data_IF_537441283053
#
_entry.id   IF_537441283053
#
_cell.length_a   1.000
_cell.length_b   1.000
_cell.length_c   1.000
_cell.angle_alpha   90.00
_cell.angle_beta   90.00
_cell.angle_gamma   90.00
#
_symmetry.space_group_name_H-M   'P 1'
#
loop_
_entity.id
_entity.type
_entity.pdbx_description
1 polymer ?
#
# COMPACT_ATOMS: atom_id res chain seq x y z
N UNK A 1 13.97 6.14 30.96
CA UNK A 1 12.76 6.08 31.42
C UNK A 1 11.97 7.29 30.51
N UNK A 2 12.08 8.07 30.59
CA UNK A 2 11.23 9.63 30.50
C UNK A 2 11.27 9.74 28.74
N UNK A 3 11.88 9.52 27.91
CA UNK A 3 12.39 9.30 27.00
C UNK A 3 11.71 7.69 26.18
N UNK A 4 11.82 6.71 26.41
CA UNK A 4 11.21 5.44 26.55
C UNK A 4 9.52 5.79 26.44
N UNK A 5 8.99 5.89 27.74
CA UNK A 5 7.64 6.83 27.90
C UNK A 5 7.18 7.55 26.50
N UNK A 6 7.75 8.59 26.54
CA UNK A 6 7.42 9.36 25.00
C UNK A 6 7.17 8.79 23.88
N UNK A 7 8.23 8.04 23.64
CA UNK A 7 8.42 7.11 22.11
C UNK A 7 7.19 6.06 22.27
N UNK A 8 6.83 5.35 23.10
CA UNK A 8 5.88 4.47 23.66
C UNK A 8 4.60 5.35 22.49
N UNK A 9 4.49 6.69 23.46
CA UNK A 9 3.29 7.63 22.66
C UNK A 9 3.17 7.52 21.36
N UNK A 10 4.34 8.06 20.79
CA UNK A 10 4.64 7.91 19.62
C UNK A 10 4.17 6.76 18.58
N UNK A 11 4.39 5.45 19.27
CA UNK A 11 4.35 4.45 18.55
C UNK A 11 2.68 4.47 18.75
N UNK A 12 2.10 4.09 19.76
CA UNK A 12 0.86 4.36 20.17
C UNK A 12 -0.39 5.08 18.89
N UNK A 13 0.41 6.53 18.97
CA UNK A 13 -0.54 7.59 17.80
C UNK A 13 0.09 7.00 16.65
N UNK A 14 1.03 6.50 15.97
CA UNK A 14 0.76 5.56 14.77
C UNK A 14 0.13 5.07 14.31
N UNK A 15 -0.25 4.10 15.28
CA UNK A 15 -1.02 2.76 15.04
C UNK A 15 -2.49 3.35 15.31
N UNK A 16 -2.37 4.47 15.98
CA UNK A 16 -4.08 5.08 16.28
C UNK A 16 -4.07 5.50 14.26
N UNK A 17 -3.31 6.65 14.24
CA UNK A 17 -3.45 6.63 12.31
C UNK A 17 -3.76 5.87 11.14
N UNK A 18 -2.92 4.85 11.48
CA UNK A 18 -3.09 3.66 10.40
C UNK A 18 -4.76 2.82 10.61
N UNK A 19 -4.80 2.43 11.82
CA UNK A 19 -6.38 2.02 12.27
C UNK A 19 -7.48 3.12 11.46
N UNK A 20 -7.38 4.38 11.91
CA UNK A 20 -8.03 5.38 11.15
C UNK A 20 -8.55 5.16 9.90
N UNK A 21 -7.22 5.22 8.96
CA UNK A 21 -6.79 5.15 7.44
C UNK A 21 -7.46 3.97 6.85
N UNK A 22 -7.58 2.60 7.61
CA UNK A 22 -7.87 1.29 7.40
C UNK A 22 -8.89 0.84 7.88
N UNK A 23 -9.79 1.64 8.77
CA UNK A 23 -10.91 0.53 9.33
C UNK A 23 -11.99 0.28 8.18
N UNK A 24 -11.97 0.71 7.14
CA UNK A 24 -12.81 0.77 6.33
C UNK A 24 -12.52 -0.89 5.30
N UNK A 25 -11.49 -1.03 5.46
CA UNK A 25 -10.86 -2.45 4.93
C UNK A 25 -11.75 -3.45 5.43
N UNK A 26 -12.07 -4.14 4.80
CA UNK A 26 -12.72 -5.38 5.50
C UNK A 26 -12.93 -6.07 4.01
N UNK A 27 -12.71 -7.28 4.28
CA UNK A 27 -13.10 -8.38 3.07
C UNK A 27 -14.69 -8.71 2.72
N UNK A 28 -14.96 -8.30 1.59
CA UNK A 28 -16.09 -8.05 1.27
C UNK A 28 -16.49 -9.05 0.07
N UNK A 29 -16.19 -9.58 -0.36
CA UNK A 29 -15.93 -10.89 -1.65
C UNK A 29 -15.40 -11.71 -1.29
N UNK A 30 -15.22 -12.58 -2.42
CA UNK A 30 -14.27 -14.15 -2.43
C UNK A 30 -13.43 -13.76 -3.38
N UNK A 31 -14.08 -13.47 -4.98
CA UNK A 31 -13.12 -13.15 -6.11
C UNK A 31 -13.48 -11.83 -6.64
N UNK A 32 -12.89 -10.43 -6.83
CA UNK A 32 -13.00 -9.27 -7.46
C UNK A 32 -13.11 -9.70 -9.17
N UNK A 33 -12.21 -10.40 -9.43
CA UNK A 33 -12.23 -10.67 -11.00
C UNK A 33 -13.27 -11.73 -11.30
N UNK A 34 -13.62 -12.78 -10.60
CA UNK A 34 -15.10 -13.31 -10.92
C UNK A 34 -16.29 -12.60 -10.79
N UNK A 35 -16.51 -12.16 -9.69
CA UNK A 35 -17.58 -11.49 -9.96
C UNK A 35 -18.22 -10.09 -11.41
N UNK A 36 -16.82 -9.78 -11.86
CA UNK A 36 -16.66 -8.93 -13.36
C UNK A 36 -16.60 -9.94 -14.53
N UNK A 37 -16.28 -11.02 -14.03
CA UNK A 37 -16.05 -11.79 -15.48
C UNK A 37 -14.85 -11.50 -15.87
N UNK A 38 -14.10 -10.98 -15.45
CA UNK A 38 -12.51 -10.23 -15.88
C UNK A 38 -11.42 -11.85 -15.43
N UNK A 39 -10.03 -11.30 -16.11
CA UNK A 39 -9.06 -12.35 -15.69
C UNK A 39 -8.33 -11.56 -14.21
N UNK A 40 -7.87 -12.37 -13.48
CA UNK A 40 -7.14 -11.63 -12.59
C UNK A 40 -6.02 -10.60 -12.87
N UNK A 41 -5.91 -9.53 -12.51
CA UNK A 41 -4.69 -8.82 -12.39
C UNK A 41 -3.67 -8.78 -11.54
N UNK A 42 -2.28 -9.37 -11.44
CA UNK A 42 -1.54 -9.51 -11.25
C UNK A 42 -0.20 -8.42 -10.99
N UNK A 43 0.56 -8.53 -9.97
CA UNK A 43 1.67 -7.29 -10.25
C UNK A 43 3.37 -9.07 -10.01
N UNK A 44 3.69 -8.31 -10.73
CA UNK A 44 5.20 -9.25 -10.62
C UNK A 44 5.34 -9.23 -9.42
N UNK A 45 6.20 -10.33 -8.32
CA UNK A 45 6.58 -10.40 -7.04
C UNK A 45 7.83 -10.83 -7.54
N UNK A 46 8.77 -10.25 -7.00
CA UNK A 46 10.56 -10.56 -6.65
C UNK A 46 11.03 -10.36 -5.75
N UNK A 47 12.36 -10.84 -5.19
CA UNK A 47 13.19 -10.60 -3.85
C UNK A 47 13.14 -9.18 -3.91
N UNK A 48 12.64 -8.08 -2.79
CA UNK A 48 13.54 -6.76 -2.46
C UNK A 48 14.99 -6.89 -1.91
N UNK A 49 15.60 -6.02 -3.26
CA UNK A 49 17.08 -6.02 -3.04
C UNK A 49 17.50 -4.79 -2.78
N UNK A 50 18.10 -4.41 -1.64
CA UNK A 50 18.98 -3.27 -1.54
C UNK A 50 20.51 -3.49 -1.94
N UNK A 51 20.80 -2.91 -2.82
CA UNK A 51 22.11 -3.06 -3.60
C UNK A 51 22.13 -4.60 -4.18
N UNK A 52 22.87 -5.44 -3.57
CA UNK A 52 23.59 -7.10 -3.13
C UNK A 52 22.79 -7.75 -2.23
N UNK A 53 22.53 -6.53 -1.59
CA UNK A 53 21.32 -7.71 -0.33
C UNK A 53 19.97 -7.69 -0.24
N UNK A 54 20.08 -8.99 -0.38
CA UNK A 54 18.63 -9.29 -0.45
C UNK A 54 17.55 -8.62 0.75
N UNK A 55 16.89 -7.65 1.05
CA UNK A 55 16.31 -7.59 2.37
C UNK A 55 15.21 -8.15 2.27
N UNK A 56 14.52 -8.96 1.71
CA UNK A 56 13.15 -9.82 1.60
C UNK A 56 13.20 -11.08 0.93
N UNK A 57 13.57 -12.24 0.80
CA UNK A 57 13.62 -12.97 -0.02
C UNK A 57 12.25 -13.48 -1.02
N UNK A 58 12.18 -13.50 -1.84
CA UNK A 58 11.12 -14.37 -2.87
C UNK A 58 10.08 -15.36 -1.71
N UNK A 59 10.90 -16.13 -1.23
CA UNK A 59 9.77 -17.49 -0.79
C UNK A 59 9.25 -16.73 0.48
N UNK A 60 9.13 -15.95 1.32
CA UNK A 60 8.33 -15.04 2.48
C UNK A 60 7.21 -14.20 1.61
N UNK A 61 7.63 -13.76 0.73
CA UNK A 61 6.37 -13.11 -0.48
C UNK A 61 5.58 -13.44 -1.52
N UNK A 62 6.28 -14.78 -1.65
CA UNK A 62 5.03 -15.45 -1.78
C UNK A 62 4.32 -16.50 -1.24
N UNK A 63 4.60 -16.60 -0.39
CA UNK A 63 3.17 -17.33 0.54
C UNK A 63 2.19 -16.95 0.70
N UNK A 64 1.03 -17.81 0.81
CA UNK A 64 -0.26 -17.56 0.90
C UNK A 64 -0.86 -16.44 -0.08
N UNK A 65 -0.19 -15.98 -0.99
CA UNK A 65 -0.34 -15.42 -2.13
C UNK A 65 -0.79 -16.24 -3.44
N UNK A 66 -2.26 -15.60 -3.97
CA UNK A 66 -3.23 -16.30 -5.49
C UNK A 66 -1.81 -16.40 -6.52
N UNK A 67 -1.94 -17.38 -7.37
CA UNK A 67 -1.44 -16.54 -8.80
C UNK A 67 -2.11 -16.03 -9.55
N UNK A 68 -1.63 -14.74 -10.42
CA UNK A 68 -2.62 -14.41 -11.40
C UNK A 68 -2.67 -14.56 -12.97
N UNK A 69 -1.58 -15.83 -12.90
CA UNK A 69 -1.06 -16.77 -14.21
C UNK A 69 -0.83 -17.57 -13.94
N UNK A 70 -0.55 -18.61 -15.25
CA UNK A 70 -0.37 -19.94 -14.84
C UNK A 70 1.17 -19.82 -14.47
N UNK A 71 1.45 -20.74 -13.79
CA UNK A 71 3.20 -20.92 -13.47
C UNK A 71 4.12 -21.81 -13.87
N UNK A 72 5.12 -22.13 -14.61
CA UNK A 72 5.27 -23.42 -15.37
C UNK A 72 7.16 -22.98 -14.62
N UNK A 73 7.57 -24.21 -14.93
CA UNK A 73 8.87 -24.39 -14.78
C UNK A 73 9.27 -24.49 -16.16
N UNK A 74 10.75 -23.25 -15.63
CA UNK A 74 11.70 -22.60 -17.14
C UNK A 74 12.14 -23.96 -17.25
N UNK A 75 12.55 -24.92 -17.19
CA UNK A 75 13.73 -26.52 -17.42
C UNK A 75 12.72 -27.23 -17.97
N UNK A 76 12.01 -27.76 -17.31
CA UNK A 76 10.83 -29.14 -17.70
C UNK A 76 9.67 -28.22 -18.66
N UNK A 77 8.91 -27.27 -18.63
CA UNK A 77 7.78 -27.26 -19.41
C UNK A 77 6.64 -27.28 -18.71
N UNK A 78 6.83 -28.08 -17.02
CA UNK A 78 5.52 -28.40 -16.24
C UNK A 78 4.59 -27.30 -15.64
N UNK A 79 3.79 -27.49 -15.71
CA UNK A 79 2.39 -26.86 -14.64
C UNK A 79 3.09 -26.91 -13.72
N UNK A 80 3.73 -25.83 -12.51
CA UNK A 80 4.03 -25.99 -11.26
C UNK A 80 2.26 -25.16 -10.59
N UNK A 81 1.85 -24.52 -10.96
CA UNK A 81 0.61 -23.95 -10.45
C UNK A 81 -0.05 -23.05 -10.93
N UNK A 82 -1.77 -23.53 -11.37
CA UNK A 82 -2.26 -23.03 -12.61
C UNK A 82 -3.03 -21.58 -11.73
N UNK A 83 -3.45 -20.20 -12.23
CA UNK A 83 -4.01 -19.48 -12.22
C UNK A 83 -4.68 -19.04 -11.39
N UNK A 84 -4.73 -18.16 -10.39
CA UNK A 84 -6.19 -18.26 -9.27
C UNK A 84 -6.13 -19.33 -8.25
N UNK A 85 -4.93 -19.89 -8.13
CA UNK A 85 -4.63 -21.06 -6.34
C UNK A 85 -3.25 -20.03 -5.91
N UNK A 86 -3.84 -20.47 -4.43
CA UNK A 86 -3.28 -20.26 -3.27
C UNK A 86 -1.73 -21.26 -3.61
N UNK A 87 -0.57 -20.24 -3.30
CA UNK A 87 0.67 -20.96 -2.67
C UNK A 87 0.84 -21.20 -1.72
N UNK A 88 0.99 -22.17 -1.30
CA UNK A 88 1.42 -22.95 -0.30
C UNK A 88 2.88 -23.33 -0.12
N UNK A 89 3.10 -23.83 1.08
CA UNK A 89 4.65 -24.14 1.51
C UNK A 89 5.35 -25.24 0.39
N UNK A 90 4.55 -26.43 0.17
CA UNK A 90 5.33 -26.96 -0.90
C UNK A 90 5.34 -26.50 -2.25
N UNK A 91 4.40 -25.74 -2.58
CA UNK A 91 4.79 -25.30 -3.83
C UNK A 91 5.24 -23.68 -4.34
N UNK A 92 5.68 -23.23 -3.03
CA UNK A 92 6.96 -21.91 -3.20
C UNK A 92 7.93 -22.51 -3.36
N UNK A 93 8.45 -23.79 -2.50
CA UNK A 93 9.49 -24.83 -2.29
C UNK A 93 10.01 -25.00 -4.17
N UNK A 94 8.92 -25.89 -5.03
CA UNK A 94 8.92 -25.99 -6.00
C UNK A 94 9.16 -24.84 -7.04
N UNK A 95 8.52 -23.44 -6.92
CA UNK A 95 8.60 -22.41 -7.26
C UNK A 95 9.87 -22.11 -7.03
N UNK A 96 10.69 -22.09 -5.72
CA UNK A 96 12.16 -21.73 -6.00
C UNK A 96 13.19 -22.32 -6.02
N UNK A 97 13.20 -23.74 -5.92
CA UNK A 97 14.22 -24.74 -6.62
C UNK A 97 13.96 -25.13 -8.21
N UNK A 98 13.09 -24.46 -9.09
CA UNK A 98 13.10 -23.65 -10.10
C UNK A 98 13.70 -22.88 -10.67
N UNK A 99 14.09 -22.22 -9.63
CA UNK A 99 14.94 -20.87 -9.94
C UNK A 99 14.43 -19.17 -10.98
N UNK A 100 13.02 -20.09 -10.52
CA UNK A 100 12.29 -18.48 -10.86
C UNK A 100 12.12 -17.54 -10.10
N UNK A 101 12.79 -15.75 -10.44
CA UNK A 101 12.71 -14.95 -9.98
C UNK A 101 11.32 -13.97 -9.85
N UNK A 102 10.87 -14.30 -10.52
CA UNK A 102 9.65 -13.24 -10.45
C UNK A 102 8.61 -14.09 -10.52
N UNK A 103 7.19 -14.07 -9.99
CA UNK A 103 6.31 -14.32 -10.16
C UNK A 103 4.78 -13.35 -10.30
N UNK A 104 4.04 -13.81 -10.91
CA UNK A 104 2.95 -12.58 -11.35
C UNK A 104 1.55 -13.13 -9.96
N UNK A 105 1.71 -12.19 -9.15
CA UNK A 105 0.75 -12.76 -8.29
C UNK A 105 -0.01 -11.80 -7.78
N UNK A 106 -1.97 -12.00 -7.27
CA UNK A 106 -2.74 -11.03 -7.03
C UNK A 106 -2.32 -10.44 -5.74
N UNK A 107 -2.68 -9.33 -5.44
CA UNK A 107 -2.26 -8.20 -4.47
C UNK A 107 -3.03 -7.20 -4.05
N UNK A 108 -3.37 -6.69 -3.02
CA UNK A 108 -4.19 -5.66 -2.48
C UNK A 108 -4.26 -4.63 -3.45
N UNK A 109 -3.02 -4.05 -4.14
CA UNK A 109 -2.54 -3.22 -4.79
C UNK A 109 -3.45 -3.02 -6.37
N UNK A 110 -3.89 -4.84 -6.82
CA UNK A 110 -4.89 -4.85 -7.96
C UNK A 110 -5.93 -4.85 -7.63
N UNK A 111 -6.74 -5.02 -6.22
CA UNK A 111 -7.81 -5.41 -5.99
C UNK A 111 -8.81 -4.31 -6.63
N UNK A 112 -10.05 -4.56 -7.44
CA UNK A 112 -10.96 -4.23 -7.63
C UNK A 112 -12.28 -3.78 -7.10
N UNK A 113 -12.04 -4.40 -5.64
CA UNK A 113 -13.24 -4.27 -5.14
C UNK A 113 -13.59 -2.80 -4.28
N UNK A 114 -14.77 -2.41 -4.51
CA UNK A 114 -14.83 -0.80 -4.69
C UNK A 114 -14.81 -0.24 -2.55
N UNK A 115 -15.35 -1.60 -2.06
CA UNK A 115 -15.18 -0.93 -0.43
C UNK A 115 -14.57 -2.38 0.29
N UNK A 116 -13.96 -1.69 0.78
CA UNK A 116 -12.38 -3.29 1.31
C UNK A 116 -11.81 -3.90 0.64
N UNK A 117 -11.43 -5.41 0.13
CA UNK A 117 -10.35 -6.59 -0.85
C UNK A 117 -10.97 -7.47 -0.66
N UNK A 118 -11.18 -7.87 -2.09
CA UNK A 118 -11.81 -9.50 -1.96
C UNK A 118 -11.00 -10.70 -1.10
N UNK A 119 -10.86 -11.77 -0.90
CA UNK A 119 -10.71 -12.73 -0.27
C UNK A 119 -9.33 -13.34 -1.12
N UNK A 120 -9.21 -13.25 -2.46
CA UNK A 120 -8.24 -14.02 -3.34
C UNK A 120 -7.32 -12.88 -3.37
N UNK A 121 -7.22 -11.54 -3.17
CA UNK A 121 -6.19 -10.26 -3.58
C UNK A 121 -5.53 -10.71 -2.34
N UNK A 122 -6.11 -10.55 -0.73
CA UNK A 122 -6.17 -10.61 0.43
C UNK A 122 -4.95 -12.16 0.57
N UNK A 123 -5.45 -12.81 0.16
CA UNK A 123 -4.59 -14.18 0.11
C UNK A 123 -5.11 -15.19 1.47
N UNK A 124 -3.74 -15.28 2.09
CA UNK A 124 -4.37 -16.28 3.25
C UNK A 124 -4.50 -15.58 4.42
N UNK A 125 -5.04 -15.91 5.47
CA UNK A 125 -5.10 -15.66 7.11
C UNK A 125 -4.06 -16.11 7.80
N UNK A 126 -2.71 -15.31 8.30
CA UNK A 126 -1.36 -15.64 8.69
C UNK A 126 -1.65 -16.40 10.10
N UNK A 127 -2.78 -16.30 10.69
CA UNK A 127 -2.87 -16.88 12.09
C UNK A 127 -2.99 -18.53 12.11
N UNK A 128 -4.06 -18.92 10.57
CA UNK A 128 -4.60 -20.00 10.47
C UNK A 128 -3.66 -20.71 9.19
N UNK A 129 -3.04 -20.20 8.19
CA UNK A 129 -2.75 -20.28 7.33
C UNK A 129 -2.96 -20.96 6.21
N UNK A 130 -4.83 -20.44 5.71
CA UNK A 130 -5.83 -21.09 5.24
C UNK A 130 -6.57 -19.78 4.31
N UNK A 131 -6.92 -19.84 3.06
CA UNK A 131 -7.95 -18.93 2.80
C UNK A 131 -8.89 -17.71 4.05
N UNK A 132 -8.38 -16.40 3.59
CA UNK A 132 -8.98 -15.68 4.54
C UNK A 132 -10.62 -15.67 4.09
N UNK A 133 -11.44 -15.47 5.53
CA UNK A 133 -13.22 -15.67 5.52
C UNK A 133 -13.83 -13.94 5.06
N UNK A 134 -14.67 -14.36 4.85
CA UNK A 134 -15.36 -13.00 4.46
C UNK A 134 -15.64 -12.25 5.42
N UNK A 135 -15.65 -11.20 5.70
CA UNK A 135 -15.99 -10.37 7.00
C UNK A 135 -14.49 -10.04 7.87
N UNK A 136 -13.64 -10.79 7.41
CA UNK A 136 -12.25 -10.40 8.62
C UNK A 136 -11.98 -8.55 8.47
N UNK A 137 -11.45 -7.91 9.51
CA UNK A 137 -11.19 -6.93 9.48
C UNK A 137 -10.14 -6.30 9.20
N UNK A 138 -9.61 -6.73 7.79
CA UNK A 138 -8.35 -6.86 7.68
C UNK A 138 -7.02 -5.62 7.83
N UNK A 139 -7.55 -4.31 7.92
CA UNK A 139 -7.28 -3.36 7.50
C UNK A 139 -6.87 -2.75 9.14
N UNK A 140 -7.43 -3.14 10.39
CA UNK A 140 -7.44 -3.24 11.32
C UNK A 140 -6.42 -4.00 11.72
N UNK A 141 -6.20 -5.33 11.69
CA UNK A 141 -5.05 -6.56 11.53
C UNK A 141 -3.73 -5.74 10.85
N UNK A 142 -3.87 -4.86 9.75
CA UNK A 142 -2.63 -4.28 9.12
C UNK A 142 -2.41 -3.43 9.89
N UNK A 143 -2.71 -2.26 10.33
CA UNK A 143 -2.77 -1.25 11.57
C UNK A 143 -1.30 -2.07 12.85
N UNK A 144 -2.59 -2.98 13.35
CA UNK A 144 -1.89 -3.40 14.30
C UNK A 144 -0.86 -4.54 14.20
N UNK A 145 -0.68 -4.87 13.30
CA UNK A 145 0.53 -5.72 13.12
C UNK A 145 1.78 -5.01 12.23
N UNK A 146 1.35 -3.50 12.05
CA UNK A 146 2.63 -2.25 11.80
C UNK A 146 2.89 -1.91 13.16
N UNK A 147 1.75 -1.40 13.98
CA UNK A 147 2.13 -0.59 14.80
C UNK A 147 2.89 -1.58 16.42
N UNK A 148 1.92 -2.59 16.53
CA UNK A 148 2.79 -3.47 17.67
C UNK A 148 4.01 -3.55 17.83
N UNK A 149 5.35 -3.85 16.67
CA UNK A 149 6.66 -3.69 16.78
C UNK A 149 6.96 -2.25 16.82
N UNK A 150 6.20 -1.22 16.45
CA UNK A 150 6.73 0.22 16.62
C UNK A 150 7.53 0.74 17.87
N UNK A 151 6.89 -0.28 18.91
CA UNK A 151 7.34 0.38 20.36
C UNK A 151 8.73 -0.66 20.55
N UNK A 152 9.48 -1.73 20.03
CA UNK A 152 10.31 -2.49 19.79
C UNK A 152 11.38 -1.27 19.02
N UNK A 153 10.94 -0.59 17.36
CA UNK A 153 11.55 -0.09 17.10
C UNK A 153 12.31 1.36 17.77
N UNK A 154 10.92 1.53 18.47
CA UNK A 154 11.90 2.72 19.42
C UNK A 154 12.66 2.49 20.53
N UNK A 155 12.74 1.15 21.20
CA UNK A 155 13.60 0.71 22.26
C UNK A 155 14.91 0.10 21.85
N UNK A 156 15.50 -0.29 20.43
CA UNK A 156 16.30 -0.40 20.03
C UNK A 156 17.20 0.73 19.17
N UNK A 157 17.05 1.82 18.82
CA UNK A 157 17.54 2.55 18.77
C UNK A 157 18.58 3.20 19.17
N UNK A 158 18.54 2.79 20.90
CA UNK A 158 18.98 3.50 22.12
C UNK A 158 19.97 2.61 22.05
N UNK A 159 20.67 0.99 21.54
CA UNK A 159 21.93 0.57 21.84
C UNK A 159 22.71 0.70 20.41
N UNK A 160 22.51 1.05 19.40
CA UNK A 160 23.33 1.60 18.48
C UNK A 160 24.05 2.97 18.55
N UNK A 161 24.68 3.12 19.61
CA UNK A 161 25.58 4.01 19.67
C UNK A 161 26.88 4.16 18.97
N UNK A 162 26.88 4.17 18.09
CA UNK A 162 27.95 4.52 16.80
C UNK A 162 27.60 5.41 15.97
N UNK A 163 28.62 6.25 15.92
CA UNK A 163 28.71 7.13 14.99
C UNK A 163 28.56 6.91 13.70
N UNK A 164 27.39 6.73 12.68
CA UNK A 164 27.57 7.40 11.69
C UNK A 164 26.43 8.32 11.54
N UNK A 165 26.73 9.79 11.19
CA UNK A 165 26.77 10.99 10.84
C UNK A 165 25.72 11.46 9.99
N UNK A 166 25.20 10.31 9.25
CA UNK A 166 24.56 9.59 7.67
C UNK A 166 23.35 9.67 7.57
N UNK A 167 22.92 9.41 9.04
CA UNK A 167 21.22 9.14 8.69
C UNK A 167 20.55 9.44 10.14
N UNK A 168 19.79 10.53 10.21
CA UNK A 168 19.11 11.39 11.01
C UNK A 168 17.91 10.92 11.52
N UNK A 169 17.11 10.19 10.77
CA UNK A 169 16.23 9.42 10.59
C UNK A 169 16.02 8.15 10.49
N UNK A 170 16.28 7.45 11.64
CA UNK A 170 16.47 6.20 11.47
C UNK A 170 15.34 5.34 12.49
N UNK A 171 14.79 4.12 12.10
CA UNK A 171 13.35 3.95 13.00
C UNK A 171 12.27 4.20 13.31
N UNK A 172 11.42 4.59 13.93
CA UNK A 172 9.73 4.94 13.60
C UNK A 172 9.81 6.38 13.45
N UNK A 173 10.42 7.33 13.42
CA UNK A 173 10.41 8.57 12.31
C UNK A 173 10.64 8.29 11.24
N UNK A 174 11.15 7.21 11.09
CA UNK A 174 11.64 6.43 9.42
C UNK A 174 9.75 6.31 8.97
N UNK A 175 9.46 5.65 9.41
CA UNK A 175 8.05 5.05 8.56
C UNK A 175 7.37 5.84 8.88
N UNK A 176 7.10 7.19 9.93
CA UNK A 176 6.30 7.88 10.04
C UNK A 176 6.49 8.96 9.32
N UNK A 177 7.82 9.59 8.60
CA UNK A 177 7.72 10.31 7.49
C UNK A 177 7.50 9.60 5.89
N UNK A 178 7.33 8.11 6.04
CA UNK A 178 6.74 7.13 4.90
C UNK A 178 5.72 8.00 5.09
N UNK A 179 4.66 7.13 6.00
CA UNK A 179 3.55 6.86 5.88
C UNK A 179 2.86 8.46 5.94
N UNK A 180 3.19 9.30 6.08
CA UNK A 180 2.61 10.46 6.48
C UNK A 180 3.16 11.61 4.73
N UNK A 181 4.00 10.67 3.95
CA UNK A 181 4.52 11.08 2.43
C UNK A 181 5.18 12.91 2.61
N UNK A 182 6.09 12.80 3.90
CA UNK A 182 6.85 14.13 3.96
C UNK A 182 8.06 14.18 3.24
N UNK A 183 8.09 15.34 3.09
CA UNK A 183 9.56 15.54 2.23
C UNK A 183 10.58 14.75 3.15
N UNK A 184 11.57 14.35 2.50
CA UNK A 184 12.82 14.10 3.43
C UNK A 184 13.76 15.31 4.31
N UNK A 185 14.05 14.80 5.28
CA UNK A 185 14.59 16.03 5.59
C UNK A 185 16.37 16.00 4.66
N UNK A 186 16.96 14.86 4.28
CA UNK A 186 18.47 14.25 3.75
C UNK A 186 17.34 13.95 2.27
N UNK A 187 17.16 15.03 1.48
CA UNK A 187 16.39 14.46 0.01
C UNK A 187 17.52 14.02 -0.70
N UNK A 188 17.45 12.99 -1.48
CA UNK A 188 17.79 12.65 -2.56
C UNK A 188 17.45 13.41 -3.79
N UNK A 189 18.77 13.76 -5.31
CA UNK A 189 18.56 14.37 -5.76
C UNK A 189 18.28 12.87 -6.94
N UNK A 190 16.49 13.44 -7.64
CA UNK A 190 16.53 12.07 -9.05
C UNK A 190 16.34 12.19 -10.14
N UNK A 191 16.79 11.48 -11.35
CA UNK A 191 16.27 12.23 -12.65
C UNK A 191 15.22 12.23 -13.01
N UNK A 192 14.58 13.04 -13.56
CA UNK A 192 12.98 13.27 -13.69
C UNK A 192 13.17 12.68 -16.15
N UNK A 193 14.37 12.44 -16.45
CA UNK A 193 14.46 12.17 -17.64
C UNK A 193 15.41 10.56 -17.50
N UNK A 194 15.44 9.75 -18.21
CA UNK A 194 16.54 9.06 -18.77
C UNK A 194 17.88 9.27 -19.71
N UNK A 195 18.81 9.17 -19.54
CA UNK A 195 19.83 9.12 -20.17
C UNK A 195 20.80 8.98 -19.60
N UNK A 196 22.40 9.86 -19.85
CA UNK A 196 23.91 9.64 -20.37
C UNK A 196 23.72 10.76 -19.10
N UNK A 197 24.44 10.50 -18.29
CA UNK A 197 25.22 11.43 -17.14
C UNK A 197 26.35 12.16 -17.75
N UNK A 198 26.44 13.40 -17.60
CA UNK A 198 27.80 14.62 -17.34
C UNK A 198 27.33 15.18 -15.93
N UNK A 199 28.64 14.47 -15.43
CA UNK A 199 28.91 15.72 -14.17
C UNK A 199 29.76 16.98 -14.77
N UNK A 200 29.71 18.03 -14.14
CA UNK A 200 30.68 19.16 -14.15
C UNK A 200 30.87 19.62 -13.17
N UNK A 201 32.19 19.60 -12.36
CA UNK A 201 32.64 19.67 -11.91
C UNK A 201 33.21 21.47 -11.58
N UNK A 202 32.63 22.30 -10.89
CA UNK A 202 33.05 24.12 -10.97
C UNK A 202 32.47 24.51 -9.69
N UNK A 203 32.17 25.30 -9.04
CA UNK A 203 31.29 26.18 -8.15
C UNK A 203 30.21 25.96 -7.25
N UNK A 204 29.49 25.11 -8.53
CA UNK A 204 28.62 24.30 -8.29
C UNK A 204 28.92 22.84 -9.09
N UNK A 205 28.55 22.08 -8.27
CA UNK A 205 28.41 20.71 -8.83
C UNK A 205 26.86 20.53 -9.37
N UNK A 206 27.17 20.40 -10.79
CA UNK A 206 26.27 19.80 -11.43
C UNK A 206 26.11 18.56 -12.40
N UNK A 207 24.74 17.92 -12.03
CA UNK A 207 24.44 16.86 -13.28
C UNK A 207 23.63 17.11 -14.16
N UNK A 208 24.44 16.81 -15.37
CA UNK A 208 23.34 16.92 -16.24
C UNK A 208 22.84 15.70 -16.97
N UNK A 209 21.64 15.33 -17.32
CA UNK A 209 21.42 14.06 -18.03
C UNK A 209 20.55 14.46 -19.33
N UNK A 210 21.31 13.53 -20.36
CA UNK A 210 20.72 14.02 -22.01
C UNK A 210 20.63 12.49 -22.62
N UNK A 211 19.11 12.48 -22.99
CA UNK A 211 18.40 11.70 -23.29
C UNK A 211 18.97 11.50 -25.01
N UNK A 212 18.62 10.38 -25.39
CA UNK A 212 19.22 10.20 -26.64
C UNK A 212 18.32 10.82 -27.79
N UNK A 213 17.08 11.36 -27.54
CA UNK A 213 16.06 12.44 -28.20
C UNK A 213 16.66 13.94 -28.10
N UNK A 214 17.67 13.93 -27.33
CA UNK A 214 18.75 15.47 -27.27
C UNK A 214 18.37 16.11 -26.38
N UNK A 215 16.96 15.70 -25.60
CA UNK A 215 16.62 16.66 -24.29
C UNK A 215 17.42 16.86 -23.51
N UNK A 216 18.13 17.57 -22.67
CA UNK A 216 19.02 17.81 -21.76
C UNK A 216 18.12 18.55 -20.61
N UNK A 217 18.61 17.92 -19.34
CA UNK A 217 18.22 18.47 -17.94
C UNK A 217 19.41 18.37 -16.46
N UNK A 218 19.05 19.89 -16.09
CA UNK A 218 20.36 19.94 -15.17
C UNK A 218 19.75 19.88 -13.79
N UNK A 219 20.23 18.89 -13.18
CA UNK A 219 20.19 19.15 -11.65
C UNK A 219 21.44 19.61 -10.69
N UNK A 220 20.86 20.44 -9.86
CA UNK A 220 22.21 21.02 -8.98
C UNK A 220 22.28 19.75 -7.59
N UNK A 221 23.39 19.54 -7.73
CA UNK A 221 23.78 18.76 -6.34
C UNK A 221 24.25 19.72 -4.96
N UNK A 222 23.59 19.52 -3.87
CA UNK A 222 24.01 20.15 -2.85
C UNK A 222 25.50 19.53 -2.41
N UNK A 223 25.96 20.50 -2.24
CA UNK A 223 27.44 21.11 -1.37
C UNK A 223 27.16 19.63 0.10
N UNK A 224 28.34 18.80 -0.23
CA UNK A 224 28.31 17.84 1.07
C UNK A 224 27.39 15.96 0.35
N UNK A 225 26.62 16.12 -0.56
CA UNK A 225 26.12 14.94 -0.78
C UNK A 225 26.75 13.72 -1.49
N UNK A 226 27.12 12.66 -1.25
CA UNK A 226 27.45 11.77 -2.12
C UNK A 226 26.70 11.25 -3.41
N UNK A 227 27.81 11.15 -4.56
CA UNK A 227 27.39 10.72 -5.65
C UNK A 227 27.05 8.82 -5.49
N UNK A 228 25.72 8.84 -6.35
CA UNK A 228 25.54 7.38 -6.48
C UNK A 228 26.29 6.78 -8.11
N UNK A 229 26.54 7.92 -9.35
CA UNK A 229 26.48 7.71 -9.99
C UNK A 229 27.33 8.46 -10.00
N UNK A 230 28.48 7.90 -12.20
CA UNK A 230 29.98 8.70 -12.25
C UNK A 230 29.09 9.51 -13.85
N UNK A 231 30.44 10.33 -13.96
CA UNK A 231 30.35 10.29 -15.50
C UNK A 231 30.30 9.20 -16.29
N UNK A 232 29.44 9.58 -17.60
CA UNK A 232 29.04 8.76 -18.37
C UNK A 232 28.35 7.43 -18.02
N UNK A 233 27.72 7.17 -16.73
CA UNK A 233 26.62 6.33 -16.27
C UNK A 233 25.16 6.53 -16.91
N UNK A 234 24.54 5.28 -17.20
CA UNK A 234 23.10 5.52 -17.77
C UNK A 234 21.97 5.42 -16.86
N UNK A 235 21.00 5.95 -16.56
CA UNK A 235 20.31 6.53 -15.42
C UNK A 235 18.85 6.17 -16.34
N UNK A 236 18.24 5.92 -15.37
CA UNK A 236 16.37 5.87 -16.12
C UNK A 236 16.11 6.68 -15.11
N UNK A 237 14.72 7.27 -15.86
CA UNK A 237 14.00 8.65 -15.20
C UNK A 237 13.22 7.90 -13.59
N UNK A 238 13.81 8.69 -12.62
CA UNK A 238 13.53 8.28 -11.06
C UNK A 238 14.36 7.82 -10.15
N UNK A 239 16.14 7.24 -11.37
CA UNK A 239 16.92 6.54 -10.13
C UNK A 239 17.84 7.97 -9.07
N UNK A 240 18.29 7.59 -8.63
CA UNK A 240 19.06 8.24 -7.78
C UNK A 240 20.16 8.77 -7.84
N UNK A 241 20.81 9.85 -8.17
CA UNK A 241 21.89 10.36 -8.39
C UNK A 241 23.00 10.87 -7.46
N UNK A 242 22.29 11.11 -6.13
CA UNK A 242 22.94 11.54 -4.64
C UNK A 242 22.00 10.52 -3.52
N UNK A 243 22.99 10.07 -2.82
CA UNK A 243 22.53 9.59 -1.69
C UNK A 243 21.66 9.92 -0.83
N UNK A 244 20.45 9.14 -0.70
CA UNK A 244 19.56 10.05 0.50
C UNK A 244 18.07 9.47 0.16
N UNK A 245 17.17 9.83 0.79
CA UNK A 245 15.62 9.26 0.93
C UNK A 245 15.45 9.83 -0.34
N UNK A 246 14.05 9.59 -1.32
CA UNK A 246 13.32 9.51 -2.49
C UNK A 246 11.90 10.40 -1.57
N UNK A 247 11.34 11.61 -2.13
CA UNK A 247 10.08 12.57 -1.69
C UNK A 247 9.35 11.39 -2.94
N UNK A 248 8.06 10.46 -1.77
CA UNK A 248 7.23 9.81 -2.76
C UNK A 248 6.17 10.50 -3.84
N UNK A 249 5.86 11.74 -3.15
CA UNK A 249 5.29 12.43 -4.79
C UNK A 249 5.93 12.49 -5.71
N UNK A 250 7.59 12.48 -5.92
CA UNK A 250 8.01 12.88 -6.89
C UNK A 250 8.47 11.71 -7.59
N UNK A 251 8.20 10.43 -6.91
CA UNK A 251 8.26 8.94 -7.52
C UNK A 251 6.97 8.89 -8.54
N UNK A 252 5.89 9.55 -7.90
CA UNK A 252 4.47 9.27 -8.15
C UNK A 252 4.48 10.07 -9.47
N UNK A 253 4.89 11.54 -9.49
CA UNK A 253 5.23 11.75 -10.90
C UNK A 253 6.15 11.65 -11.94
N UNK A 254 6.89 10.76 -11.70
CA UNK A 254 7.91 9.83 -12.69
C UNK A 254 7.40 8.72 -12.84
N UNK A 255 7.96 7.91 -11.81
CA UNK A 255 7.75 6.48 -12.05
C UNK A 255 5.92 6.19 -11.95
N UNK A 256 4.96 6.43 -11.53
CA UNK A 256 3.34 6.26 -11.82
C UNK A 256 3.26 5.95 -10.37
N UNK A 257 2.16 5.36 -10.55
CA UNK A 257 1.70 4.58 -9.14
C UNK A 257 2.45 3.12 -9.03
N UNK A 258 2.66 2.47 -9.86
CA UNK A 258 3.66 1.21 -9.64
C UNK A 258 5.06 1.44 -8.67
N UNK A 259 5.43 2.44 -9.47
CA UNK A 259 6.89 2.63 -8.79
C UNK A 259 6.17 3.36 -7.76
N UNK A 260 5.91 4.41 -6.75
CA UNK A 260 5.57 4.70 -5.37
C UNK A 260 4.85 3.36 -4.94
N UNK A 261 4.09 2.73 -4.92
CA UNK A 261 4.00 1.35 -4.18
C UNK A 261 5.23 0.66 -3.91
N UNK A 262 6.43 -0.04 -5.09
CA UNK A 262 7.31 -0.12 -4.69
C UNK A 262 8.10 0.17 -4.19
N UNK A 263 8.35 1.50 -4.23
CA UNK A 263 9.32 2.05 -3.34
C UNK A 263 8.57 2.46 -1.89
N UNK A 264 7.67 2.61 -1.25
CA UNK A 264 7.04 2.93 -0.03
C UNK A 264 7.14 1.40 0.33
N UNK A 265 6.62 0.15 0.14
CA UNK A 265 6.78 -1.09 0.25
C UNK A 265 8.05 -1.32 0.68
N UNK A 266 8.93 -1.29 -0.38
CA UNK A 266 10.75 -1.06 0.34
C UNK A 266 11.05 -0.65 1.32
N UNK A 267 11.15 0.32 1.27
CA UNK A 267 11.82 1.53 2.25
C UNK A 267 10.94 1.15 4.11
N UNK A 268 9.49 0.52 3.97
CA UNK A 268 9.19 0.34 5.07
C UNK A 268 9.72 -1.01 5.55
N UNK A 269 9.53 -1.75 4.74
CA UNK A 269 9.87 -3.41 4.78
C UNK A 269 11.37 -3.14 5.71
N UNK A 270 12.35 -2.48 4.46
CA UNK A 270 14.37 -2.22 5.07
C UNK A 270 14.23 -1.71 6.75
N UNK A 271 13.40 -0.34 6.77
CA UNK A 271 13.28 -0.30 8.37
C UNK A 271 13.10 -1.00 9.48
N UNK A 272 11.87 -2.08 9.14
CA UNK A 272 11.83 -3.11 9.81
C UNK A 272 12.73 -4.26 10.77
N UNK A 273 12.84 -4.75 8.66
CA UNK A 273 13.66 -5.71 8.64
C UNK A 273 15.26 -5.82 9.13
N UNK A 274 15.93 -4.10 9.24
CA UNK A 274 16.97 -3.60 9.92
C UNK A 274 16.94 -3.97 11.59
N UNK A 275 15.54 -3.82 12.07
CA UNK A 275 15.50 -4.12 12.99
C UNK A 275 15.00 -5.31 13.51
N UNK A 276 15.20 -6.26 12.73
CA UNK A 276 15.18 -7.63 12.72
C UNK A 276 13.41 -8.69 13.09
N UNK A 277 12.42 -7.34 12.71
CA UNK A 277 10.67 -7.58 12.66
C UNK A 277 10.59 -7.85 11.45
N UNK A 278 9.82 -8.58 11.10
CA UNK A 278 9.10 -9.45 10.26
C UNK A 278 7.84 -9.12 9.91
N UNK A 279 7.15 -8.25 8.90
CA UNK A 279 5.88 -7.97 8.32
C UNK A 279 5.47 -8.14 7.51
N UNK A 280 4.17 -8.61 6.88
CA UNK A 280 3.90 -9.52 5.97
C UNK A 280 3.56 -8.29 4.56
N UNK A 281 4.12 -8.43 3.81
CA UNK A 281 3.76 -7.54 2.50
C UNK A 281 2.44 -6.64 2.64
N UNK A 282 1.59 -7.85 2.64
CA UNK A 282 -0.14 -7.57 2.58
C UNK A 282 -0.34 -6.14 3.44
N UNK A 283 -0.05 -6.57 4.94
CA UNK A 283 -0.54 -5.50 5.98
C UNK A 283 0.08 -3.84 4.82
N UNK A 284 1.43 -3.82 4.73
CA UNK A 284 1.80 -2.68 4.35
C UNK A 284 1.10 -1.96 2.58
N UNK A 285 0.40 -3.14 2.03
CA UNK A 285 0.03 -2.80 0.86
C UNK A 285 -1.38 -2.46 0.89
N UNK A 286 -2.31 -2.74 2.10
CA UNK A 286 -3.52 -2.12 2.67
C UNK A 286 -3.47 -0.77 3.11
N UNK A 287 -2.22 -0.26 3.66
CA UNK A 287 -2.10 1.13 3.90
C UNK A 287 -1.75 1.83 2.67
N UNK A 288 -0.63 1.83 2.00
CA UNK A 288 -0.41 2.19 0.61
C UNK A 288 -1.63 2.22 0.18
N UNK A 289 -2.84 1.28 -0.14
CA UNK A 289 -3.87 1.32 -1.46
C UNK A 289 -4.67 2.33 -0.49
N UNK A 290 -4.56 2.89 0.76
CA UNK A 290 -5.45 3.16 0.93
C UNK A 290 -4.89 5.30 0.54
N UNK A 291 -3.74 5.05 0.87
CA UNK A 291 -3.17 6.56 0.71
C UNK A 291 -3.10 6.77 -0.91
N UNK A 292 -3.42 5.80 -1.52
CA UNK A 292 -3.55 6.25 -3.35
C UNK A 292 -5.06 6.33 -4.22
N UNK A 293 -5.77 5.80 -3.45
CA UNK A 293 -7.39 5.73 -3.26
C UNK A 293 -7.91 7.25 -3.70
N UNK A 294 -7.14 8.26 -3.47
CA UNK A 294 -8.21 9.60 -3.81
C UNK A 294 -7.56 10.28 -5.14
N UNK A 295 -8.35 10.82 -5.92
CA UNK A 295 -7.37 11.43 -7.21
C UNK A 295 -7.90 13.09 -7.19
N UNK A 296 -7.43 13.74 -7.82
CA UNK A 296 -8.17 15.35 -7.84
C UNK A 296 -8.00 15.64 -9.59
N UNK A 297 -9.32 16.01 -9.21
CA UNK A 297 -9.58 16.21 -10.91
C UNK A 297 -9.32 17.59 -11.17
N UNK A 298 -8.45 17.46 -12.10
CA UNK A 298 -7.89 18.06 -13.36
C UNK A 298 -9.00 19.14 -14.29
N UNK A 299 -9.52 18.00 -14.76
CA UNK A 299 -11.04 18.52 -16.44
C UNK A 299 -12.16 17.65 -15.77
N UNK A 300 -13.31 18.66 -15.35
CA UNK A 300 -14.54 17.90 -15.12
C UNK A 300 -15.36 17.02 -16.12
N UNK A 301 -14.69 17.62 -17.72
CA UNK A 301 -15.79 17.40 -18.71
C UNK A 301 -17.28 18.07 -18.12
N UNK A 302 -18.28 16.77 -19.02
CA UNK A 302 -19.61 16.89 -19.14
C UNK A 302 -19.70 16.08 -17.25
N UNK A 303 -18.92 15.94 -16.39
CA UNK A 303 -19.24 15.19 -15.00
C UNK A 303 -20.23 16.50 -14.32
N UNK A 304 -20.42 15.47 -12.90
CA UNK A 304 -20.74 16.04 -11.96
C UNK A 304 -19.61 16.45 -10.97
N UNK A 305 -18.54 16.32 -11.28
CA UNK A 305 -17.37 16.55 -10.23
C UNK A 305 -16.81 17.80 -10.84
N UNK A 306 -16.41 18.48 -9.51
CA UNK A 306 -15.53 20.05 -9.27
C UNK A 306 -14.14 19.44 -10.14
N UNK A 307 -14.03 20.78 -10.67
CA UNK A 307 -12.62 20.66 -10.74
C UNK A 307 -11.52 20.92 -9.01
N UNK A 308 -10.51 20.71 -9.28
CA UNK A 308 -9.43 20.49 -7.98
C UNK A 308 -10.03 19.74 -6.03
N UNK A 309 -11.33 19.24 -6.88
CA UNK A 309 -12.32 17.81 -5.62
C UNK A 309 -11.05 17.13 -5.96
N UNK A 310 -10.85 16.04 -4.38
CA UNK A 310 -10.72 15.08 -4.00
C UNK A 310 -11.84 13.84 -4.31
N UNK A 311 -11.56 13.46 -4.97
CA UNK A 311 -12.86 11.83 -5.19
C UNK A 311 -11.94 10.85 -5.04
N UNK A 312 -13.12 9.86 -4.63
CA UNK A 312 -12.62 7.90 -4.74
C UNK A 312 -12.53 8.00 -5.80
N UNK A 313 -11.25 6.93 -5.87
CA UNK A 313 -11.25 6.62 -7.42
C UNK A 313 -12.29 5.74 -8.21
N UNK A 314 -13.08 5.01 -7.24
CA UNK A 314 -13.92 4.38 -7.80
C UNK A 314 -15.11 4.84 -8.27
N UNK A 315 -15.83 5.75 -7.67
CA UNK A 315 -16.39 7.15 -7.59
C UNK A 315 -16.52 7.57 -8.57
N UNK A 316 -14.98 8.37 -8.97
CA UNK A 316 -14.56 8.60 -10.22
C UNK A 316 -14.42 7.80 -11.89
N UNK A 317 -14.16 6.80 -11.62
CA UNK A 317 -14.06 5.35 -12.67
C UNK A 317 -15.73 5.37 -12.84
N UNK A 318 -16.84 5.18 -11.64
CA UNK A 318 -18.06 4.87 -11.99
C UNK A 318 -18.96 6.08 -12.68
N UNK A 319 -18.47 7.37 -12.33
CA UNK A 319 -19.13 8.65 -12.92
C UNK A 319 -18.95 8.56 -14.47
N UNK A 320 -17.24 9.09 -14.84
CA UNK A 320 -16.82 8.48 -16.30
C UNK A 320 -17.50 7.31 -16.71
N UNK A 321 -17.94 6.16 -16.54
CA UNK A 321 -18.18 5.23 -17.28
C UNK A 321 -19.85 5.30 -17.62
N UNK A 322 -20.14 6.26 -16.62
CA UNK A 322 -22.11 6.92 -16.64
C UNK A 322 -21.77 7.53 -18.19
N UNK A 323 -21.06 8.97 -18.06
CA UNK A 323 -20.88 9.51 -19.23
C UNK A 323 -20.02 9.28 -20.35
N UNK A 324 -19.12 8.23 -20.24
CA UNK A 324 -19.22 7.62 -21.62
C UNK A 324 -20.19 6.70 -22.31
N UNK A 325 -20.92 6.33 -21.60
CA UNK A 325 -22.35 5.39 -21.96
C UNK A 325 -23.43 6.79 -22.55
N UNK A 326 -23.29 7.64 -21.73
CA UNK A 326 -23.92 9.05 -22.64
C UNK A 326 -23.22 9.41 -23.86
N UNK A 327 -22.29 8.87 -24.13
CA UNK A 327 -22.06 9.53 -25.63
C UNK A 327 -21.13 10.93 -25.00
N UNK A 328 -21.06 11.45 -23.74
CA UNK A 328 -20.29 12.84 -23.56
C UNK A 328 -19.11 12.52 -23.10
N UNK A 329 -18.20 14.02 -22.93
CA UNK A 329 -16.49 14.27 -22.22
C UNK A 329 -16.49 13.34 -21.33
N UNK A 330 -15.57 12.33 -20.43
CA UNK A 330 -15.43 11.76 -19.46
C UNK A 330 -14.24 13.08 -18.92
N UNK A 331 -14.55 13.13 -17.20
CA UNK A 331 -13.22 13.83 -16.74
C UNK A 331 -11.81 13.22 -16.41
N UNK A 332 -11.39 14.10 -16.53
CA UNK A 332 -9.84 13.91 -16.57
C UNK A 332 -9.51 14.12 -15.00
N UNK A 333 -8.38 13.24 -14.03
CA UNK A 333 -8.11 13.45 -12.96
C UNK A 333 -6.65 12.58 -12.44
N UNK A 334 -5.97 13.60 -11.46
CA UNK A 334 -4.55 12.97 -11.30
C UNK A 334 -4.68 12.32 -10.22
N UNK A 335 -3.81 11.10 -9.87
CA UNK A 335 -3.24 10.13 -8.88
C UNK A 335 -3.00 11.28 -7.55
N UNK A 336 -3.71 11.01 -6.48
CA UNK A 336 -3.03 12.02 -5.54
C UNK A 336 -2.44 10.85 -4.44
N UNK A 337 -1.24 11.00 -3.86
CA UNK A 337 -0.74 10.57 -2.86
C UNK A 337 -1.04 11.01 -1.47
N UNK A 338 -1.45 10.32 -0.62
CA UNK A 338 -2.06 11.26 0.93
C UNK A 338 -1.58 11.07 2.06
N UNK A 339 -0.68 11.27 2.73
CA UNK A 339 -0.31 10.98 4.41
C UNK A 339 -1.61 10.45 4.58
N UNK A 340 -1.14 9.39 5.69
CA UNK A 340 -2.74 8.46 6.45
C UNK A 340 -3.10 9.68 6.92
N UNK A 341 -2.57 10.67 8.14
CA UNK A 341 -3.31 11.37 8.44
C UNK A 341 -4.54 12.81 7.48
N UNK A 342 -3.43 12.98 6.74
CA UNK A 342 -4.74 12.83 5.08
C UNK A 342 -6.16 12.66 4.57
N UNK A 343 -5.37 11.23 4.58
CA UNK A 343 -6.07 10.40 4.07
C UNK A 343 -7.82 10.10 4.96
N UNK A 344 -7.17 9.30 6.19
CA UNK A 344 -8.24 9.56 7.51
C UNK A 344 -9.07 10.54 7.31
N UNK A 345 -8.63 11.67 6.92
CA UNK A 345 -9.81 12.94 7.25
C UNK A 345 -10.42 12.80 5.75
N UNK A 346 -10.00 12.79 4.53
CA UNK A 346 -10.59 12.69 3.15
C UNK A 346 -11.17 11.68 2.84
N UNK A 347 -11.76 10.72 4.04
CA UNK A 347 -12.58 9.57 3.83
C UNK A 347 -14.09 9.89 3.24
N UNK A 348 -14.81 9.47 3.05
CA UNK A 348 -16.35 9.66 2.87
C UNK A 348 -17.39 9.80 3.59
N UNK A 349 -16.75 8.80 5.00
CA UNK A 349 -17.79 9.25 6.29
C UNK A 349 -16.95 10.04 6.95
N UNK A 350 -17.99 11.14 7.30
CA UNK A 350 -17.70 12.20 8.52
C UNK A 350 -17.85 12.19 9.56
N UNK A 351 -18.90 11.06 9.99
CA UNK A 351 -18.75 10.57 11.28
C UNK A 351 -17.16 10.01 11.59
N UNK A 352 -16.35 8.95 10.89
CA UNK A 352 -15.10 8.66 11.06
C UNK A 352 -14.39 9.68 10.88
N UNK A 353 -14.39 10.65 10.32
CA UNK A 353 -13.16 11.96 10.48
C UNK A 353 -13.59 12.53 11.63
N UNK A 354 -14.61 12.88 11.71
CA UNK A 354 -14.83 14.16 12.74
C UNK A 354 -14.44 12.84 14.14
N UNK A 355 -14.45 12.27 14.74
CA UNK A 355 -14.00 11.11 15.66
C UNK A 355 -12.01 11.04 15.54
N UNK A 356 -11.85 11.29 14.62
CA UNK A 356 -10.42 11.17 14.57
C UNK A 356 -9.71 12.59 15.15
N UNK A 357 -9.97 13.43 14.21
CA UNK A 357 -9.08 14.98 14.51
C UNK A 357 -10.18 15.94 13.87
N UNK A 358 -9.94 17.40 14.40
CA UNK A 358 -10.31 18.51 13.68
C UNK A 358 -12.28 18.09 13.78
N UNK A 359 -12.78 18.05 14.90
CA UNK A 359 -13.91 17.40 15.01
C UNK A 359 -15.27 18.44 14.30
N UNK A 360 -14.87 19.45 14.87
CA UNK A 360 -15.58 20.87 15.21
C UNK A 360 -15.68 21.04 13.27
N UNK A 361 -14.24 21.37 12.60
CA UNK A 361 -14.16 21.54 11.23
C UNK A 361 -15.12 20.25 10.42
N UNK A 362 -14.78 19.20 10.71
CA UNK A 362 -15.33 18.50 9.56
C UNK A 362 -17.03 18.39 9.96
N UNK A 363 -17.46 18.61 11.15
CA UNK A 363 -18.96 18.43 11.65
C UNK A 363 -19.55 19.72 10.73
N UNK A 364 -18.93 20.89 10.86
CA UNK A 364 -18.98 21.85 10.09
C UNK A 364 -19.29 21.89 8.85
N UNK A 365 -18.50 21.58 7.87
CA UNK A 365 -18.42 21.19 6.64
C UNK A 365 -19.77 19.74 6.16
N UNK A 366 -19.35 18.95 6.77
CA UNK A 366 -20.36 18.22 6.53
C UNK A 366 -21.71 18.65 6.55
N UNK A 367 -22.09 19.66 7.51
CA UNK A 367 -23.32 20.06 7.88
C UNK A 367 -23.76 21.20 6.32
N UNK A 368 -22.54 21.64 6.51
CA UNK A 368 -23.12 22.81 5.13
C UNK A 368 -23.61 22.25 3.93
N UNK A 369 -22.49 20.94 3.77
CA UNK A 369 -22.24 20.43 2.60
C UNK A 369 -23.67 19.36 2.12
N UNK A 370 -24.45 18.83 3.48
CA UNK A 370 -25.35 17.88 3.52
C UNK A 370 -25.13 16.81 3.11
N UNK A 371 -23.88 16.35 3.59
CA UNK A 371 -22.99 15.05 3.63
C UNK A 371 -24.15 13.54 4.27
N UNK A 372 -24.17 12.78 3.81
CA UNK A 372 -24.82 11.23 3.95
C UNK A 372 -23.96 11.18 4.09
N UNK A 373 -23.95 9.83 5.66
CA UNK A 373 -22.93 9.02 5.85
C UNK A 373 -23.05 7.36 5.53
N UNK A 374 -22.08 7.06 4.41
CA UNK A 374 -23.00 5.91 3.73
C UNK A 374 -22.43 4.08 4.60
N UNK A 375 -21.99 4.72 6.03
CA UNK A 375 -22.08 3.71 7.25
C UNK A 375 -21.33 2.23 6.89
N UNK A 376 -20.65 2.46 5.78
CA UNK A 376 -19.75 1.69 5.32
C UNK A 376 -18.25 0.90 6.20
N UNK A 377 -17.56 1.37 7.07
CA UNK A 377 -16.36 1.28 7.96
C UNK A 377 -16.98 0.96 9.62
N UNK A 378 -15.81 0.49 9.89
CA UNK A 378 -16.52 -0.17 11.52
C UNK A 378 -16.62 1.11 12.49
N UNK A 379 -16.31 2.30 12.32
CA UNK A 379 -15.79 3.18 13.40
C UNK A 379 -17.62 3.79 13.85
N UNK A 380 -17.96 4.12 12.05
CA UNK A 380 -18.91 5.04 12.19
C UNK A 380 -20.37 3.83 12.79
N UNK A 381 -20.55 2.57 12.19
CA UNK A 381 -21.18 1.92 12.90
C UNK A 381 -21.38 1.92 14.66
N UNK A 382 -20.07 1.74 15.33
CA UNK A 382 -19.74 1.76 16.66
C UNK A 382 -20.54 3.19 17.26
N UNK A 383 -20.14 4.23 16.60
CA UNK A 383 -20.66 5.48 16.99
C UNK A 383 -22.02 5.37 17.10
N UNK A 384 -22.94 4.98 16.42
CA UNK A 384 -24.22 4.75 15.92
C UNK A 384 -25.00 3.88 16.92
N UNK A 385 -24.23 3.24 17.61
CA UNK A 385 -24.70 1.90 18.27
C UNK A 385 -24.90 0.53 17.04
N UNK A 386 -24.76 0.57 16.21
CA UNK A 386 -25.47 -0.80 14.97
C UNK A 386 -24.46 -1.65 15.17
N UNK A 387 -24.58 -2.90 14.32
CA UNK A 387 -23.49 -3.72 14.11
C UNK A 387 -22.39 -3.42 13.48
N UNK A 388 -21.45 -4.10 13.72
CA UNK A 388 -20.40 -3.39 12.35
C UNK A 388 -20.50 -4.13 11.34
N UNK A 389 -20.16 -3.57 9.98
CA UNK A 389 -20.32 -4.36 8.97
C UNK A 389 -19.11 -5.43 8.70
N UNK A 390 -18.48 -6.21 10.19
CA UNK A 390 -17.59 -7.51 9.80
C UNK A 390 -18.15 -8.23 10.50
N UNK A 391 -17.35 -9.51 10.43
CA UNK A 391 -17.71 -11.19 11.27
C UNK A 391 -19.07 -11.14 11.65
N UNK A 392 -19.78 -11.64 12.51
CA UNK A 392 -21.32 -11.52 12.78
C UNK A 392 -22.26 -11.15 11.99
N UNK A 393 -21.97 -9.64 11.89
CA UNK A 393 -22.57 -8.24 12.08
C UNK A 393 -22.66 -7.90 10.22
N UNK A 394 -22.34 -9.36 9.92
CA UNK A 394 -22.42 -9.16 7.98
C UNK A 394 -24.02 -9.65 7.87
N UNK A 395 -24.34 -8.73 7.23
CA UNK A 395 -26.36 -9.09 6.65
C UNK A 395 -26.61 -10.97 6.27
N UNK A 396 -25.66 -11.45 6.10
CA UNK A 396 -25.56 -12.77 5.82
C UNK A 396 -25.70 -13.52 6.51
N UNK A 397 -25.46 -13.11 8.15
CA UNK A 397 -25.96 -13.66 9.41
C UNK A 397 -27.14 -13.53 10.13
N UNK A 398 -27.79 -12.10 9.67
CA UNK A 398 -28.63 -11.83 10.24
C UNK A 398 -30.11 -12.29 9.81
N UNK A 399 -30.00 -13.68 9.27
CA UNK A 399 -31.51 -14.27 9.37
C UNK A 399 -30.71 -15.78 9.52
N UNK A 400 -29.69 -16.40 10.15
CA UNK A 400 -29.04 -17.53 10.61
C UNK A 400 -29.89 -17.67 11.72
N UNK A 401 -30.44 -19.11 11.89
CA UNK A 401 -31.04 -19.38 13.27
C UNK A 401 -29.77 -21.01 13.53
N UNK A 402 -29.63 -20.62 14.73
CA UNK A 402 -28.55 -21.68 15.64
C UNK A 402 -29.53 -23.16 16.03
N UNK A 403 -29.78 -23.92 15.40
CA UNK A 403 -30.05 -25.00 15.75
C UNK A 403 -29.51 -26.12 16.72
N UNK A 404 -29.65 -26.50 17.62
CA UNK A 404 -28.87 -27.85 17.80
C UNK A 404 -28.78 -28.88 16.86
N UNK A 405 -27.62 -29.36 16.90
CA UNK A 405 -27.35 -30.24 15.94
C UNK A 405 -28.10 -31.62 16.49
N UNK A 406 -29.38 -31.90 16.09
CA UNK A 406 -30.22 -33.41 16.23
C UNK A 406 -29.07 -34.47 16.33
N UNK A 407 -28.81 -35.31 17.04
CA UNK A 407 -27.78 -36.27 17.04
C UNK A 407 -28.30 -37.60 15.62
N UNK A 408 -27.58 -37.27 14.39
CA UNK A 408 -27.74 -38.04 13.23
C UNK A 408 -27.35 -39.57 13.70
N UNK A 409 -28.51 -40.72 13.74
CA UNK A 409 -28.19 -41.65 14.37
C UNK A 409 -27.44 -42.36 13.38
N UNK A 410 -25.56 -42.63 13.84
CA UNK A 410 -24.47 -43.37 12.77
C UNK A 410 -25.12 -44.75 12.61
N UNK A 411 -25.70 -45.06 11.36
CA UNK A 411 -25.98 -46.13 10.34
C UNK A 411 -24.68 -47.02 10.70
N UNK A 412 -24.93 -48.09 11.59
CA UNK A 412 -23.85 -49.30 11.53
C UNK A 412 -24.16 -49.80 10.30
N UNK A 413 -23.47 -49.80 9.10
CA UNK A 413 -23.52 -51.03 8.20
C UNK A 413 -23.12 -51.97 9.10
N UNK A 414 -23.71 -52.83 8.86
CA UNK A 414 -23.91 -54.74 8.94
C UNK A 414 -23.04 -54.85 7.40
#
# INVERSE_FOLDING_TARGET
>A
MADTALRTADSGYLTRRLVDVSQDVIIREEDCAASRGERPKGMPISAIMEGNKVVEPLSDRLLGRYTAEDVYDPTTGELIIPCNEMITFSIRDRIINAGIKTVSCRSVFTCRSEHGVCAHCYGANLATGGKVDIGEAVGIIAAQAIGEPGTQLTMRTFHTGGASADDITQGLPRVVEIFEARKPKGLAVISEISGRVSLTEGKKREATITNDDGESAKYLIPFGSKLRVRDGDMVDAGDELTDGSINPNDILKIKGVKGVQAYMLKEVQSVYRLQGVEIADKHIEVIIRQMLRKVQIEDAGDTTLLPGELVDIFAFENENERVILEGKQPAVAKRKLLGITKAALATDSFLSAASFQETTRVLTEAAIKGKVDPLVGLKENVIIGKLIPAGIGLKRYHNVEVREKEDIPTVTEQ
#
